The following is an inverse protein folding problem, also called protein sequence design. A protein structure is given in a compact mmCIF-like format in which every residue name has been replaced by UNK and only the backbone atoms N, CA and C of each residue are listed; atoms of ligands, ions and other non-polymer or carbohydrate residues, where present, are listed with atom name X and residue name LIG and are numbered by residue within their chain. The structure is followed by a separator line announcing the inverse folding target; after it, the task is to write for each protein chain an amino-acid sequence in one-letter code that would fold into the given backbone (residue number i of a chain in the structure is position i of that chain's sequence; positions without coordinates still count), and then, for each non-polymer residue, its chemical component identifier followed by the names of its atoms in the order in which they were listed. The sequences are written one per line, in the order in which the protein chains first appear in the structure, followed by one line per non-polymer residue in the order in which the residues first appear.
data_IF_554317113841
#
_entry.id   IF_554317113841
#
_cell.length_a   1.000
_cell.length_b   1.000
_cell.length_c   1.000
_cell.angle_alpha   90.00
_cell.angle_beta   90.00
_cell.angle_gamma   90.00
#
_symmetry.space_group_name_H-M   'P 1'
#
loop_
_entity.id
_entity.type
_entity.pdbx_description
1 polymer ?
#
# COMPACT_ATOMS: atom_id res chain seq x y z
N UNK A 1 -11.18 0.07 -13.63
CA UNK A 1 -10.41 -0.69 -12.29
C UNK A 1 -8.92 -1.72 -12.52
N UNK A 2 -8.69 -1.52 -11.11
CA UNK A 2 -7.21 -2.28 -10.96
C UNK A 2 -7.63 -3.93 -11.18
N UNK A 3 -6.85 -4.69 -11.39
CA UNK A 3 -6.85 -5.79 -12.22
C UNK A 3 -6.86 -6.99 -10.40
N UNK A 4 -7.31 -7.96 -10.91
CA UNK A 4 -7.43 -8.93 -9.51
C UNK A 4 -5.93 -9.25 -9.12
N UNK A 5 -5.36 -9.95 -10.53
CA UNK A 5 -3.84 -9.50 -10.11
C UNK A 5 -3.14 -9.04 -9.07
N UNK A 6 -3.24 -7.72 -9.23
CA UNK A 6 -2.57 -6.76 -8.62
C UNK A 6 -2.90 -6.39 -6.64
N UNK A 7 -3.74 -6.94 -6.56
CA UNK A 7 -4.81 -6.90 -5.61
C UNK A 7 -4.13 -8.52 -4.79
N UNK A 8 -4.40 -9.80 -5.41
CA UNK A 8 -3.58 -10.90 -4.94
C UNK A 8 -2.43 -10.73 -4.57
N UNK A 9 -1.42 -9.70 -5.58
CA UNK A 9 -0.21 -10.06 -5.38
C UNK A 9 0.38 -8.81 -4.28
N UNK A 10 -0.97 -7.84 -3.79
CA UNK A 10 -0.23 -7.09 -2.25
C UNK A 10 -0.53 -7.85 -1.44
N UNK A 11 -1.88 -8.56 -1.02
CA UNK A 11 -1.84 -9.96 -0.17
C UNK A 11 -0.46 -10.68 -0.40
N UNK A 12 -0.30 -11.26 -1.38
CA UNK A 12 1.18 -12.05 -1.03
C UNK A 12 2.42 -11.15 -0.53
N UNK A 13 2.40 -10.11 -1.02
CA UNK A 13 3.57 -9.90 -0.31
C UNK A 13 3.50 -9.45 0.92
N UNK A 14 2.44 -8.57 1.87
CA UNK A 14 2.18 -8.58 2.95
C UNK A 14 2.11 -9.55 3.78
N UNK A 15 1.56 -10.97 3.61
CA UNK A 15 2.18 -12.19 4.13
C UNK A 15 3.08 -11.92 4.13
N UNK A 16 4.40 -12.26 3.29
CA UNK A 16 5.74 -12.59 2.77
C UNK A 16 6.73 -11.75 4.24
N UNK A 17 6.12 -10.40 3.82
CA UNK A 17 6.49 -8.90 4.86
C UNK A 17 6.74 -9.50 6.38
N UNK A 18 5.53 -10.23 6.75
CA UNK A 18 4.70 -10.04 8.16
C UNK A 18 5.86 -11.22 8.23
N UNK A 19 6.05 -12.50 7.60
CA UNK A 19 6.58 -13.78 7.92
C UNK A 19 7.89 -13.45 8.27
N UNK A 20 8.87 -12.39 7.37
CA UNK A 20 10.02 -12.05 7.74
C UNK A 20 10.49 -10.98 8.39
N UNK A 21 9.59 -10.17 8.98
CA UNK A 21 9.90 -8.74 9.75
C UNK A 21 10.60 -9.10 10.19
N UNK A 22 10.53 -9.82 11.74
CA UNK A 22 11.71 -10.68 13.13
C UNK A 22 13.35 -10.57 12.14
N UNK A 23 12.74 -11.28 11.29
CA UNK A 23 14.16 -12.22 10.62
C UNK A 23 15.11 -10.99 9.92
N UNK A 24 14.55 -10.29 9.43
CA UNK A 24 14.98 -9.32 8.30
C UNK A 24 15.55 -7.90 9.40
N UNK A 25 14.94 -7.66 10.31
CA UNK A 25 15.66 -6.58 11.82
C UNK A 25 16.67 -7.12 12.28
N UNK A 26 16.54 -8.59 12.55
CA UNK A 26 17.66 -9.09 13.30
C UNK A 26 19.20 -9.17 12.14
N UNK A 27 19.18 -9.36 11.25
CA UNK A 27 20.07 -9.37 10.12
C UNK A 27 20.45 -7.89 9.85
N UNK A 28 19.74 -7.34 9.62
CA UNK A 28 20.08 -5.56 9.70
C UNK A 28 20.85 -5.10 10.91
N UNK A 29 20.64 -5.64 12.20
CA UNK A 29 21.06 -5.20 13.61
C UNK A 29 22.51 -6.15 13.62
N UNK A 30 22.49 -6.71 12.98
CA UNK A 30 23.82 -7.83 12.82
C UNK A 30 24.65 -7.86 11.79
N UNK A 31 24.16 -6.68 10.89
CA UNK A 31 25.01 -6.45 9.82
C UNK A 31 25.33 -7.60 8.64
N UNK A 32 24.35 -8.49 8.48
CA UNK A 32 24.78 -9.56 8.19
C UNK A 32 24.05 -9.50 6.60
N UNK A 33 24.23 -8.53 5.93
CA UNK A 33 23.61 -8.11 4.26
C UNK A 33 23.88 -9.35 3.24
N UNK A 34 25.06 -10.37 3.23
CA UNK A 34 24.96 -11.45 2.40
C UNK A 34 23.50 -12.44 2.82
N UNK A 35 23.37 -12.67 3.91
CA UNK A 35 22.04 -13.30 4.72
C UNK A 35 20.92 -12.82 4.19
N UNK A 36 20.63 -11.52 4.19
CA UNK A 36 19.80 -10.53 4.10
C UNK A 36 19.26 -10.43 1.99
N UNK A 37 20.24 -11.17 1.41
CA UNK A 37 19.98 -11.23 0.09
C UNK A 37 19.51 -12.58 -0.07
N UNK A 38 19.14 -13.84 1.07
CA UNK A 38 18.78 -14.59 0.53
C UNK A 38 16.99 -14.59 1.05
N UNK A 39 16.70 -13.32 1.47
CA UNK A 39 15.43 -13.24 1.48
C UNK A 39 14.48 -12.97 1.25
N UNK A 40 13.25 -13.33 0.02
CA UNK A 40 12.88 -13.11 -1.16
C UNK A 40 12.07 -11.55 -1.08
N UNK A 41 12.72 -11.07 -2.61
CA UNK A 41 12.40 -9.66 -2.88
C UNK A 41 10.66 -9.57 -2.08
N UNK A 42 9.49 -10.36 -2.16
CA UNK A 42 8.15 -9.99 -1.96
C UNK A 42 8.42 -9.88 -0.69
N UNK A 43 9.45 -9.96 0.37
CA UNK A 43 9.44 -9.74 1.89
C UNK A 43 9.58 -8.36 1.87
N UNK A 44 10.15 -7.66 1.30
CA UNK A 44 10.61 -6.05 0.98
C UNK A 44 9.55 -5.51 1.66
N UNK A 45 9.24 -3.87 2.78
CA UNK A 45 8.45 -3.36 2.56
C UNK A 45 8.30 -2.55 1.53
N UNK A 46 8.98 -2.15 1.00
CA UNK A 46 9.11 -1.36 -0.47
C UNK A 46 8.76 -1.23 -1.59
N UNK A 47 8.59 -2.58 -1.50
CA UNK A 47 7.26 -3.07 -2.73
C UNK A 47 6.17 -3.19 -2.35
N UNK A 48 5.67 -2.71 -0.76
CA UNK A 48 4.16 -2.98 -0.65
C UNK A 48 3.82 -1.47 -1.09
N UNK A 49 2.63 -1.47 -1.95
CA UNK A 49 2.15 -0.47 -2.34
C UNK A 49 0.67 -0.33 -1.62
N UNK A 50 0.23 0.75 -1.62
CA UNK A 50 -1.15 1.25 -0.94
C UNK A 50 -2.26 1.07 -2.38
N UNK A 51 -2.97 0.78 -1.71
CA UNK A 51 -4.20 0.40 -2.76
C UNK A 51 -5.48 0.79 -2.33
N UNK A 52 -6.40 1.69 -3.46
CA UNK A 52 -7.78 2.30 -2.81
C UNK A 52 -8.62 0.95 -2.09
N UNK A 53 -9.39 1.65 -1.51
CA UNK A 53 -9.89 0.35 -0.58
C UNK A 53 -11.70 0.01 -1.31
N UNK A 54 -11.61 0.57 -2.42
CA UNK A 54 -12.84 0.31 -3.07
C UNK A 54 -12.49 -0.25 -4.08
N UNK A 55 -11.95 0.77 -4.95
CA UNK A 55 -11.06 -0.08 -6.51
C UNK A 55 -10.02 -0.50 -6.54
N UNK A 56 -9.27 -0.30 -5.23
CA UNK A 56 -8.20 -1.30 -5.65
C UNK A 56 -6.90 -0.41 -6.62
N UNK A 57 -7.14 0.95 -6.88
CA UNK A 57 -6.32 1.99 -7.66
C UNK A 57 -4.89 1.33 -6.68
N UNK A 58 -3.54 1.67 -7.59
CA UNK A 58 -2.29 2.05 -6.76
C UNK A 58 -1.95 3.68 -6.69
N UNK A 59 -2.13 3.85 -8.27
CA UNK A 59 -1.93 5.11 -8.39
C UNK A 59 -3.08 6.37 -7.79
N UNK A 60 -2.47 7.87 -7.40
CA UNK A 60 -3.16 8.76 -6.67
C UNK A 60 -3.86 8.14 -5.49
N UNK A 61 -3.45 8.09 -4.78
CA UNK A 61 -3.94 7.14 -3.44
C UNK A 61 -3.69 8.02 -2.65
N UNK A 62 -4.71 8.47 -1.92
CA UNK A 62 -4.77 9.38 -0.66
C UNK A 62 -4.45 8.76 0.73
N UNK A 63 -3.33 8.91 0.90
CA UNK A 63 -3.28 8.07 2.67
C UNK A 63 -3.77 8.84 3.70
N UNK A 64 -4.50 9.95 3.97
CA UNK A 64 -5.32 10.54 4.80
C UNK A 64 -6.99 9.61 4.48
N UNK A 65 -7.42 9.59 3.25
CA UNK A 65 -8.87 8.94 3.35
C UNK A 65 -8.19 7.14 3.43
N UNK A 66 -7.20 6.82 2.55
CA UNK A 66 -7.46 5.38 2.38
C UNK A 66 -7.94 5.17 1.01
N UNK A 67 -7.86 5.78 -0.12
CA UNK A 67 -9.19 5.89 -0.88
C UNK A 67 -8.42 6.49 -2.63
N UNK A 68 -8.17 6.66 -3.54
CA UNK A 68 -7.91 6.79 -4.64
C UNK A 68 -8.42 8.15 -4.72
N UNK A 69 -7.76 9.48 -5.31
CA UNK A 69 -8.19 10.63 -6.35
C UNK A 69 -9.65 10.70 -6.55
N UNK A 70 -9.98 9.47 -7.89
CA UNK A 70 -10.98 9.23 -7.91
C UNK A 70 -12.17 9.65 -7.31
N UNK A 71 -12.21 8.35 -6.72
CA UNK A 71 -13.20 8.14 -5.67
C UNK A 71 -13.30 8.83 -4.43
N UNK A 72 -12.35 9.52 -4.39
CA UNK A 72 -12.54 10.46 -3.45
C UNK A 72 -13.35 11.81 -3.90
N UNK A 73 -13.24 12.27 -4.83
CA UNK A 73 -13.75 13.08 -5.81
C UNK A 73 -14.79 12.89 -6.13
N UNK A 74 -15.41 12.28 -6.47
CA UNK A 74 -17.05 11.22 -6.08
C UNK A 74 -17.71 11.29 -4.99
N UNK A 75 -16.88 11.02 -3.95
CA UNK A 75 -17.49 10.82 -2.42
C UNK A 75 -17.71 12.71 -2.21
N UNK A 76 -16.65 13.56 -2.55
CA UNK A 76 -16.88 14.92 -2.02
C UNK A 76 -17.87 15.34 -2.62
N UNK A 77 -18.57 14.90 -3.79
CA UNK A 77 -19.01 15.56 -4.73
C UNK A 77 -20.21 15.56 -3.98
N UNK A 78 -20.61 14.34 -3.75
CA UNK A 78 -21.86 13.83 -3.29
C UNK A 78 -22.23 14.04 -1.78
N UNK A 79 -21.17 14.54 -1.20
CA UNK A 79 -21.60 15.30 0.07
C UNK A 79 -21.27 14.11 1.22
N UNK A 80 -20.62 13.09 0.68
CA UNK A 80 -20.51 11.65 1.64
C UNK A 80 -19.49 11.76 2.70
N UNK A 81 -18.29 12.70 2.48
CA UNK A 81 -17.01 12.77 3.22
C UNK A 81 -16.93 14.61 4.13
N UNK A 82 -17.39 14.62 5.27
CA UNK A 82 -17.67 15.34 6.75
C UNK A 82 -16.61 16.68 6.34
N UNK A 83 -16.53 17.46 6.64
CA UNK A 83 -15.94 18.59 6.40
C UNK A 83 -14.80 19.17 5.45
N UNK A 84 -15.20 18.56 3.84
CA UNK A 84 -14.89 18.96 2.74
C UNK A 84 -15.49 19.70 2.15
N UNK A 85 -14.86 21.00 1.04
CA UNK A 85 -15.29 21.62 0.57
C UNK A 85 -14.87 21.84 -0.84
N UNK A 86 -15.42 21.83 -1.54
CA UNK A 86 -15.05 21.79 -3.23
C UNK A 86 -14.42 23.35 -3.21
N UNK A 87 -12.82 23.97 -3.78
CA UNK A 87 -12.64 25.25 -3.94
C UNK A 87 -12.67 25.54 -5.23
N UNK A 88 -12.81 26.43 -5.53
CA UNK A 88 -12.87 26.91 -7.15
C UNK A 88 -12.21 28.47 -6.89
N UNK A 89 -11.02 28.74 -7.59
CA UNK A 89 -10.40 30.15 -8.07
C UNK A 89 -9.73 30.25 -9.21
#
# INVERSE_FOLDING_TARGET
MAKESIKARQIKRKKLFKKYYKKRNFLIKNKKYLDLQKIPKNASKVRIRNLCKITGRSRGYIRFFGISRIVFRELSSNGLIPGIKKASW
#
